data_IF_847287811270
#
_entry.id   IF_847287811270
#
_cell.length_a   1.000
_cell.length_b   1.000
_cell.length_c   1.000
_cell.angle_alpha   90.00
_cell.angle_beta   90.00
_cell.angle_gamma   90.00
#
_symmetry.space_group_name_H-M   'P 1'
#
loop_
_entity.id
_entity.type
_entity.pdbx_description
1 polymer ?
#
# COMPACT_ATOMS: atom_id res chain seq x y z
N UNK A 1 12.89 -0.69 16.33
CA UNK A 1 12.34 -0.06 15.37
C UNK A 1 12.27 1.53 15.02
N UNK A 2 12.50 2.01 13.78
CA UNK A 2 12.95 2.83 13.32
C UNK A 2 11.72 3.20 12.30
N UNK A 3 10.98 4.35 12.47
CA UNK A 3 9.75 5.01 11.76
C UNK A 3 10.16 5.69 10.66
N UNK A 4 10.36 5.42 9.37
CA UNK A 4 10.76 5.96 8.24
C UNK A 4 9.68 6.96 8.00
N UNK A 5 8.32 6.62 7.30
CA UNK A 5 7.40 7.68 6.95
C UNK A 5 6.02 6.77 6.98
N UNK A 6 5.01 7.98 7.26
CA UNK A 6 4.14 7.48 6.89
C UNK A 6 2.95 8.52 5.98
N UNK A 7 1.80 7.98 5.33
CA UNK A 7 0.99 9.15 4.54
C UNK A 7 -0.52 8.98 4.91
N UNK A 8 -1.14 10.22 5.58
CA UNK A 8 -2.28 9.85 6.03
C UNK A 8 -3.05 10.82 4.83
N UNK A 9 -4.70 10.25 4.70
CA UNK A 9 -5.91 11.07 3.81
C UNK A 9 -6.97 11.79 4.69
N UNK A 10 -7.26 12.26 3.52
CA UNK A 10 -8.80 12.70 3.76
C UNK A 10 -10.20 12.29 2.97
N UNK A 11 -11.21 12.05 3.72
CA UNK A 11 -12.26 11.75 3.27
C UNK A 11 -12.74 11.91 1.85
N UNK A 12 -13.00 11.30 1.04
CA UNK A 12 -13.86 11.32 -0.24
C UNK A 12 -15.22 11.07 -0.57
N UNK A 13 -16.52 12.10 -1.66
CA UNK A 13 -17.72 11.93 -1.62
C UNK A 13 -18.09 10.40 -2.62
N UNK A 14 -17.44 9.61 -2.99
CA UNK A 14 -18.04 8.48 -3.43
C UNK A 14 -17.10 7.13 -3.32
N UNK A 15 -17.65 5.74 -2.76
CA UNK A 15 -17.20 4.77 -2.55
C UNK A 15 -16.08 4.14 -3.70
N UNK A 16 -16.04 3.78 -4.93
CA UNK A 16 -15.15 3.79 -6.18
C UNK A 16 -14.02 4.88 -6.15
N UNK A 17 -14.36 6.27 -6.16
CA UNK A 17 -13.16 7.02 -5.94
C UNK A 17 -12.16 6.84 -4.66
N UNK A 18 -12.89 6.41 -3.38
CA UNK A 18 -11.92 6.36 -2.29
C UNK A 18 -11.03 5.48 -2.73
N UNK A 19 -11.43 4.04 -2.96
CA UNK A 19 -10.85 2.94 -3.06
C UNK A 19 -9.79 2.79 -4.27
N UNK A 20 -9.97 4.00 -5.43
CA UNK A 20 -8.90 4.03 -6.32
C UNK A 20 -7.90 5.03 -5.38
N UNK A 21 -8.28 6.04 -4.66
CA UNK A 21 -7.25 7.01 -4.02
C UNK A 21 -6.42 5.87 -2.89
N UNK A 22 -7.10 5.19 -2.39
CA UNK A 22 -6.29 4.18 -1.30
C UNK A 22 -5.69 3.18 -1.69
N UNK A 23 -5.48 2.93 -3.18
CA UNK A 23 -4.71 1.95 -4.22
C UNK A 23 -3.66 2.82 -4.59
N UNK A 24 -3.56 4.23 -4.61
CA UNK A 24 -3.02 5.32 -5.37
C UNK A 24 -1.76 5.49 -4.30
N UNK A 25 -2.58 5.38 -3.33
CA UNK A 25 -1.44 5.88 -1.42
C UNK A 25 -0.65 4.25 -1.41
N UNK A 26 -1.35 3.33 -1.83
CA UNK A 26 -0.28 1.99 -2.02
C UNK A 26 0.76 2.36 -3.31
N UNK A 27 0.46 2.53 -3.81
CA UNK A 27 1.59 2.55 -5.03
C UNK A 27 2.67 3.97 -4.92
N UNK A 28 2.03 5.09 -4.38
CA UNK A 28 3.29 5.63 -3.72
C UNK A 28 4.16 4.88 -2.84
N UNK A 29 3.58 4.61 -2.01
CA UNK A 29 4.42 3.69 -0.54
C UNK A 29 5.33 2.88 -1.29
N UNK A 30 4.99 1.75 -2.23
CA UNK A 30 5.60 1.07 -3.10
C UNK A 30 7.07 1.34 -3.79
N UNK A 31 6.69 2.73 -4.66
CA UNK A 31 7.69 3.37 -5.49
C UNK A 31 8.39 3.72 -4.01
N UNK A 32 8.24 4.58 -3.22
CA UNK A 32 9.40 5.43 -1.92
C UNK A 32 10.22 4.11 -1.50
N UNK A 33 9.39 2.83 -1.23
CA UNK A 33 10.19 1.69 -0.66
C UNK A 33 11.21 1.11 -1.98
N UNK A 34 10.94 1.43 -2.87
CA UNK A 34 12.22 0.62 -4.06
C UNK A 34 13.25 1.95 -3.74
N UNK A 35 12.69 3.08 -3.91
CA UNK A 35 13.82 4.25 -3.79
C UNK A 35 14.48 4.46 -2.56
N UNK A 36 13.88 3.69 -1.38
CA UNK A 36 14.29 3.43 0.49
C UNK A 36 15.80 2.44 -0.18
N UNK A 37 15.41 1.16 -0.89
CA UNK A 37 15.94 0.03 -1.41
C UNK A 37 17.23 0.34 -1.87
N UNK A 38 17.12 1.16 -3.13
CA UNK A 38 18.23 1.40 -3.98
C UNK A 38 18.99 2.44 -3.17
N UNK A 39 18.99 3.19 -2.15
CA UNK A 39 19.34 4.20 -1.40
C UNK A 39 19.46 4.06 -0.25
N UNK A 40 19.26 2.92 0.16
CA UNK A 40 19.61 2.48 1.94
C UNK A 40 21.04 2.46 2.03
N UNK A 41 22.04 2.56 2.23
CA UNK A 41 23.84 1.79 2.32
C UNK A 41 23.49 0.33 3.62
N UNK A 42 22.83 0.61 4.49
CA UNK A 42 22.22 -0.30 5.34
C UNK A 42 21.83 -1.36 5.45
N UNK A 43 22.20 -2.77 6.04
CA UNK A 43 21.24 -3.87 5.84
C UNK A 43 19.69 -3.61 7.05
N UNK A 44 18.29 -4.04 5.75
CA UNK A 44 17.73 -3.65 6.00
C UNK A 44 16.92 -5.36 6.72
N UNK A 45 16.57 -5.56 7.80
CA UNK A 45 16.67 -7.10 8.38
C UNK A 45 14.92 -7.30 7.58
N UNK A 46 14.32 -6.58 7.91
CA UNK A 46 12.48 -6.58 7.83
C UNK A 46 11.85 -5.56 6.97
N UNK A 47 10.93 -5.26 6.53
CA UNK A 47 10.25 -4.49 5.48
C UNK A 47 8.40 -4.92 5.84
N UNK A 48 7.95 -3.87 6.46
CA UNK A 48 6.73 -4.01 6.89
C UNK A 48 5.91 -2.93 6.42
N UNK A 49 4.65 -3.28 5.81
CA UNK A 49 4.10 -2.36 4.72
C UNK A 49 2.27 -2.38 5.37
N UNK A 50 1.88 -1.33 5.95
CA UNK A 50 0.79 -1.19 6.58
C UNK A 50 -0.18 -0.54 5.67
N UNK A 51 -1.53 -0.92 5.58
CA UNK A 51 -2.93 -0.17 4.96
C UNK A 51 -3.90 -0.34 5.62
N UNK A 52 -5.02 0.36 6.20
CA UNK A 52 -6.04 0.46 6.87
C UNK A 52 -7.51 0.44 5.94
N UNK A 53 -6.78 0.32 4.71
CA UNK A 53 -8.04 -0.21 3.59
C UNK A 53 -8.11 -1.99 3.29
N UNK A 54 -8.99 -2.83 3.53
CA UNK A 54 -9.18 -4.04 3.19
C UNK A 54 -9.23 -4.55 1.89
N UNK A 55 -9.94 -3.71 1.12
CA UNK A 55 -10.14 -4.19 -0.02
C UNK A 55 -8.41 -3.96 -0.62
N UNK A 56 -8.30 -2.72 -0.68
CA UNK A 56 -6.63 -2.67 -1.05
C UNK A 56 -5.67 -4.20 -0.75
N UNK A 57 -5.48 -4.04 0.66
CA UNK A 57 -4.76 -5.04 0.73
C UNK A 57 -5.07 -6.94 0.27
N UNK A 58 -6.55 -6.95 0.11
CA UNK A 58 -7.19 -8.02 -0.51
C UNK A 58 -6.50 -8.02 -2.12
N UNK A 59 -6.71 -6.68 -2.77
CA UNK A 59 -5.67 -6.19 -4.21
C UNK A 59 -4.08 -6.83 -4.78
N UNK A 60 -3.88 -6.83 -3.08
CA UNK A 60 -2.42 -6.50 -3.04
C UNK A 60 -1.94 -8.21 -3.25
N UNK A 61 -2.87 -8.85 -2.50
CA UNK A 61 -2.57 -10.28 -2.01
C UNK A 61 -2.90 -11.28 -3.38
N UNK A 62 -3.94 -10.33 -4.05
CA UNK A 62 -4.65 -11.29 -5.28
C UNK A 62 -3.97 -11.24 -6.78
N UNK A 63 -4.39 -12.17 -7.27
CA UNK A 63 -4.06 -12.27 -8.94
C UNK A 63 -4.69 -11.30 -9.70
N UNK A 64 -3.55 -9.91 -9.88
CA UNK A 64 -3.63 -8.80 -10.55
C UNK A 64 -4.20 -9.12 -11.91
N UNK A 65 -4.63 -10.21 -12.73
CA UNK A 65 -4.85 -10.75 -13.57
C UNK A 65 -6.38 -10.92 -13.77
N UNK A 66 -6.93 -10.73 -12.48
CA UNK A 66 -8.06 -10.70 -12.34
C UNK A 66 -9.35 -9.89 -11.84
N UNK A 67 -8.30 -8.34 -12.06
CA UNK A 67 -8.75 -6.75 -11.96
C UNK A 67 -8.74 -6.57 -13.10
N UNK A 68 -9.73 -5.33 -13.61
CA UNK A 68 -9.70 -4.30 -14.23
C UNK A 68 -8.38 -3.86 -14.52
N UNK A 69 -8.21 -3.27 -15.52
CA UNK A 69 -6.72 -2.58 -16.02
C UNK A 69 -6.57 -1.91 -14.99
N UNK A 70 -7.42 -0.88 -14.99
CA UNK A 70 -6.57 0.56 -13.53
C UNK A 70 -5.69 -0.24 -12.48
N UNK A 71 -7.10 -1.10 -11.83
CA UNK A 71 -6.39 -1.94 -10.62
C UNK A 71 -5.18 -2.74 -10.93
N UNK A 72 -5.38 -3.64 -12.28
CA UNK A 72 -4.24 -4.90 -12.59
C UNK A 72 -2.75 -4.23 -12.47
N UNK A 73 -2.99 -3.02 -13.40
CA UNK A 73 -1.43 -2.42 -13.60
C UNK A 73 -0.93 -1.47 -12.42
N UNK A 74 -1.93 -1.21 -11.28
CA UNK A 74 -1.16 -0.62 -10.49
C UNK A 74 -0.48 -2.14 -9.01
N UNK A 75 -1.50 -3.10 -8.70
CA UNK A 75 -1.19 -4.43 -8.58
C UNK A 75 0.07 -5.07 -8.68
N UNK A 76 0.32 -5.23 -10.34
CA UNK A 76 1.81 -5.70 -11.09
C UNK A 76 2.92 -4.83 -10.61
N UNK A 77 2.40 -2.97 -10.32
CA UNK A 77 3.47 -2.64 -10.09
C UNK A 77 3.99 -2.59 -8.38
N UNK A 78 2.64 -2.71 -7.32
CA UNK A 78 3.06 -2.87 -6.01
C UNK A 78 3.62 -4.12 -5.96
N UNK A 79 3.76 -5.40 -6.58
CA UNK A 79 3.94 -6.77 -6.42
C UNK A 79 5.46 -6.66 -6.91
N UNK A 80 5.87 -5.74 -8.06
CA UNK A 80 7.39 -5.78 -8.35
C UNK A 80 7.99 -4.84 -7.31
N UNK A 81 7.40 -3.96 -6.70
CA UNK A 81 8.26 -3.17 -5.31
C UNK A 81 8.21 -4.25 -4.23
N UNK A 82 7.67 -5.02 -3.96
CA UNK A 82 7.44 -4.99 -2.23
C UNK A 82 6.43 -6.62 -2.42
N UNK A 83 7.32 -7.18 -1.66
CA UNK A 83 6.07 -9.19 -1.32
C UNK A 83 5.05 -8.19 -0.28
N UNK A 84 3.93 -9.30 -1.31
CA UNK A 84 2.44 -9.21 -0.70
C UNK A 84 2.66 -9.71 0.50
N UNK A 85 3.29 -10.49 0.82
CA UNK A 85 3.27 -10.90 2.41
C UNK A 85 3.61 -9.93 3.55
N UNK A 86 4.40 -8.58 2.74
CA UNK A 86 4.88 -7.94 4.02
C UNK A 86 3.47 -6.36 4.20
N UNK A 87 2.44 -6.96 3.75
CA UNK A 87 1.22 -5.96 4.00
C UNK A 87 0.29 -6.77 4.78
N UNK A 88 0.58 -5.75 5.59
CA UNK A 88 -0.71 -5.76 7.12
C UNK A 88 -1.71 -4.94 6.88
N UNK A 89 -2.78 -5.02 7.83
CA UNK A 89 -3.98 -4.38 7.52
C UNK A 89 -3.75 -3.38 9.30
N UNK A 90 -3.57 -2.23 9.29
CA UNK A 90 -3.64 -1.26 10.06
C UNK A 90 -5.38 -1.30 10.48
N UNK A 91 -5.73 -1.54 11.98
CA UNK A 91 -6.77 -0.81 12.39
C UNK A 91 -6.99 -0.07 12.54
N UNK A 92 -7.25 0.99 11.90
CA UNK A 92 -7.96 2.32 11.98
C UNK A 92 -8.28 1.92 13.42
N UNK A 93 -7.84 2.83 14.27
CA UNK A 93 -9.12 3.46 15.49
C UNK A 93 -10.12 4.19 15.63
N UNK A 94 -11.04 4.15 15.00
CA UNK A 94 -12.22 4.78 15.13
C UNK A 94 -11.90 6.03 15.99
N UNK A 95 -11.26 7.34 15.52
CA UNK A 95 -11.60 8.57 16.31
C UNK A 95 -13.27 8.83 16.82
N UNK A 96 -13.12 7.86 18.06
CA UNK A 96 -14.63 8.25 18.73
C UNK A 96 -14.49 9.87 19.58
N UNK A 97 -14.62 10.70 19.21
CA UNK A 97 -15.70 11.41 19.76
C UNK A 97 -16.31 12.87 18.98
#
# INVERSE_FOLDING_TARGET
MRFITAKSRVAPLKKLTLLRLELLGVVLASRLLRYLKSNFKFPVSKILLWSDSSFTLHWIKGKASKYKQFVSNRVIEIQSNSDPSNWHHCNGKRESS
#
